data_IF_428219367699
#
_entry.id   IF_428219367699
#
_cell.length_a   1.000
_cell.length_b   1.000
_cell.length_c   1.000
_cell.angle_alpha   90.00
_cell.angle_beta   90.00
_cell.angle_gamma   90.00
#
_symmetry.space_group_name_H-M   'P 1'
#
loop_
_entity.id
_entity.type
_entity.pdbx_description
1 polymer ?
#
# COMPACT_ATOMS: atom_id res chain seq x y z
N UNK A 1 -11.58 7.26 10.06
CA UNK A 1 -11.86 6.71 8.88
C UNK A 1 -12.64 4.88 9.45
N UNK A 2 -13.23 4.41 8.65
CA UNK A 2 -13.80 3.08 8.88
C UNK A 2 -13.02 2.15 7.53
N UNK A 3 -12.62 0.74 8.06
CA UNK A 3 -12.07 0.18 6.68
C UNK A 3 -12.87 0.00 5.47
N UNK A 4 -14.20 0.42 5.29
CA UNK A 4 -15.12 0.79 3.91
C UNK A 4 -13.95 1.96 3.34
N UNK A 5 -14.12 2.63 4.19
CA UNK A 5 -13.45 4.21 3.69
C UNK A 5 -12.24 4.28 3.51
N UNK A 6 -11.37 3.07 4.08
CA UNK A 6 -9.64 3.14 3.92
C UNK A 6 -9.79 2.42 2.40
N UNK A 7 -10.52 1.00 2.29
CA UNK A 7 -10.43 0.94 0.99
C UNK A 7 -11.14 1.72 -0.62
N UNK A 8 -12.19 2.29 -0.46
CA UNK A 8 -12.31 3.00 -1.34
C UNK A 8 -11.63 4.04 -1.65
N UNK A 9 -10.65 5.10 -0.47
CA UNK A 9 -9.78 5.52 -0.88
C UNK A 9 -8.69 5.21 -1.77
N UNK A 10 -8.24 4.07 -1.36
CA UNK A 10 -6.96 3.04 -1.79
C UNK A 10 -7.19 2.92 -3.51
N UNK A 11 -8.71 2.27 -3.40
CA UNK A 11 -9.29 1.62 -5.44
C UNK A 11 -9.29 3.20 -5.91
N UNK A 12 -9.96 4.48 -5.04
CA UNK A 12 -9.60 5.94 -5.98
C UNK A 12 -8.32 5.86 -6.48
N UNK A 13 -7.94 6.18 -5.78
CA UNK A 13 -6.09 6.70 -5.86
C UNK A 13 -5.32 5.57 -6.66
N UNK A 14 -5.06 4.22 -6.75
CA UNK A 14 -5.05 3.75 -7.74
C UNK A 14 -5.52 3.49 -8.90
N UNK A 15 -7.08 4.16 -9.26
CA UNK A 15 -7.89 4.40 -10.25
C UNK A 15 -7.02 5.27 -11.27
N UNK A 16 -6.96 6.31 -10.41
CA UNK A 16 -6.60 7.86 -10.58
C UNK A 16 -5.26 7.94 -11.19
N UNK A 17 -3.95 6.78 -10.52
CA UNK A 17 -2.85 6.71 -11.22
C UNK A 17 -2.64 6.20 -11.75
N UNK A 18 -3.56 4.73 -12.00
CA UNK A 18 -3.71 4.55 -13.51
C UNK A 18 -2.23 3.18 -13.31
N UNK A 19 -2.35 2.74 -11.98
CA UNK A 19 -1.27 1.80 -11.47
C UNK A 19 0.58 2.43 -11.17
N UNK A 20 0.62 3.45 -11.61
CA UNK A 20 1.75 4.35 -10.88
C UNK A 20 1.70 4.36 -9.66
N UNK A 21 2.33 3.56 -8.72
CA UNK A 21 2.34 3.45 -7.16
C UNK A 21 2.85 5.03 -6.66
N UNK A 22 3.87 5.24 -6.96
CA UNK A 22 4.06 6.93 -6.67
C UNK A 22 3.47 7.79 -6.57
N UNK A 23 2.81 7.61 -7.89
CA UNK A 23 1.47 8.67 -8.49
C UNK A 23 0.27 8.36 -7.07
N UNK A 24 -0.35 7.08 -7.06
CA UNK A 24 -0.80 6.74 -6.02
C UNK A 24 -1.05 7.45 -4.51
N UNK A 25 0.41 7.14 -4.17
CA UNK A 25 0.87 7.46 -2.65
C UNK A 25 1.11 9.15 -2.83
N UNK A 26 0.92 10.19 -3.46
CA UNK A 26 1.02 11.22 -3.37
C UNK A 26 -0.19 11.86 -3.99
N UNK A 27 -1.24 11.28 -4.33
CA UNK A 27 -2.73 10.95 -4.31
C UNK A 27 -3.57 10.96 -2.96
N UNK A 28 -2.60 9.87 -2.33
CA UNK A 28 -3.02 9.53 -0.96
C UNK A 28 -2.73 10.70 0.14
N UNK A 29 -1.69 10.86 0.08
CA UNK A 29 -1.08 11.94 1.08
C UNK A 29 -2.04 13.41 0.88
N UNK A 30 -2.26 13.64 -0.30
CA UNK A 30 -2.89 15.09 -0.79
C UNK A 30 -4.90 14.75 -0.05
N UNK A 31 -5.37 13.96 -0.30
CA UNK A 31 -6.05 13.51 0.15
C UNK A 31 -6.42 13.79 1.77
N UNK A 32 -5.37 12.72 2.35
CA UNK A 32 -5.31 12.63 3.55
C UNK A 32 -4.89 13.93 3.89
N UNK A 33 -4.24 14.44 4.13
CA UNK A 33 -4.18 15.83 4.21
C UNK A 33 -5.46 16.71 4.47
N UNK A 34 -6.31 16.65 3.86
CA UNK A 34 -7.16 17.75 4.00
C UNK A 34 -8.46 17.01 5.07
N UNK A 35 -7.92 15.38 5.38
CA UNK A 35 -9.00 15.23 6.83
C UNK A 35 -8.77 15.17 8.02
N UNK A 36 -9.72 15.31 8.88
CA UNK A 36 -8.60 14.95 10.17
C UNK A 36 -8.33 14.43 10.84
N UNK A 37 -7.52 15.05 11.70
CA UNK A 37 -6.64 14.12 12.67
C UNK A 37 -6.83 12.96 13.30
N UNK A 38 -8.18 12.33 13.09
CA UNK A 38 -8.82 11.33 13.44
C UNK A 38 -8.75 9.94 12.64
N UNK A 39 -9.22 10.57 11.52
CA UNK A 39 -9.45 9.83 10.09
C UNK A 39 -7.65 9.85 9.83
N UNK A 40 -6.91 10.69 9.69
CA UNK A 40 -5.18 10.45 9.04
C UNK A 40 -4.49 8.88 10.22
N UNK A 41 -4.97 9.19 11.60
CA UNK A 41 -4.85 8.13 12.59
C UNK A 41 -5.49 6.89 11.98
N UNK A 42 -6.91 6.81 12.21
CA UNK A 42 -7.83 5.77 11.93
C UNK A 42 -7.08 4.88 10.02
N UNK A 43 -6.76 5.49 9.51
CA UNK A 43 -5.60 4.97 7.97
C UNK A 43 -4.81 4.18 8.47
N UNK A 44 -4.11 4.71 9.29
CA UNK A 44 -2.71 4.18 9.83
C UNK A 44 -2.99 3.06 10.77
N UNK A 45 -4.30 3.04 11.36
CA UNK A 45 -4.66 1.71 12.09
C UNK A 45 -5.33 0.80 11.05
N UNK A 46 -5.63 1.19 10.48
CA UNK A 46 -5.92 0.00 9.60
C UNK A 46 -4.65 -0.48 8.54
N UNK A 47 -4.13 0.32 7.79
CA UNK A 47 -3.11 0.35 7.05
C UNK A 47 -2.02 -0.74 8.02
N UNK A 48 -1.75 -1.02 9.04
CA UNK A 48 -0.52 -1.21 9.95
C UNK A 48 -1.46 -2.82 10.29
N UNK A 49 -2.76 -2.76 10.55
CA UNK A 49 -3.34 -3.86 10.89
C UNK A 49 -2.99 -4.54 9.51
N UNK A 50 -3.45 -4.55 7.90
CA UNK A 50 -3.39 -5.28 7.10
C UNK A 50 -1.76 -5.71 6.37
N UNK A 51 -1.40 -4.64 6.99
CA UNK A 51 0.33 -5.02 6.89
C UNK A 51 0.48 -5.94 7.71
N UNK A 52 0.28 -5.61 9.12
CA UNK A 52 0.86 -6.80 10.38
C UNK A 52 0.08 -8.34 9.63
N UNK A 53 -1.32 -8.39 9.18
CA UNK A 53 -1.76 -9.55 8.75
C UNK A 53 -0.87 -10.16 7.70
N UNK A 54 -0.30 -9.53 6.76
CA UNK A 54 0.08 -9.68 5.18
C UNK A 54 1.25 -10.55 5.96
N UNK A 55 1.91 -10.29 6.82
CA UNK A 55 3.32 -11.15 7.41
C UNK A 55 3.25 -12.44 7.52
N UNK A 56 3.45 -13.52 6.52
CA UNK A 56 3.39 -14.63 6.24
C UNK A 56 4.30 -15.65 5.28
N UNK A 57 5.09 -16.56 5.82
CA UNK A 57 5.76 -17.16 4.88
C UNK A 57 5.76 -17.56 3.42
N UNK A 58 4.17 -17.98 2.95
CA UNK A 58 3.28 -17.92 1.65
C UNK A 58 3.63 -16.72 0.82
N UNK A 59 3.20 -15.58 1.48
CA UNK A 59 3.45 -14.31 0.87
C UNK A 59 4.94 -13.73 0.61
N UNK A 60 5.98 -14.19 1.63
CA UNK A 60 7.51 -14.09 1.22
C UNK A 60 7.40 -14.97 0.00
N UNK A 61 6.98 -16.48 0.38
CA UNK A 61 7.68 -17.24 -0.77
C UNK A 61 7.08 -16.08 -2.48
N UNK A 62 5.67 -15.69 -2.34
CA UNK A 62 5.56 -15.40 -3.77
C UNK A 62 6.09 -13.83 -3.97
N UNK A 63 6.53 -13.02 -2.75
CA UNK A 63 7.20 -11.88 -3.26
C UNK A 63 8.96 -12.20 -3.35
N UNK A 64 8.78 -13.33 -3.09
CA UNK A 64 10.61 -13.83 -3.39
C UNK A 64 10.42 -14.27 -5.19
N UNK A 65 8.81 -14.92 -5.20
CA UNK A 65 9.17 -15.53 -7.02
C UNK A 65 8.84 -14.16 -7.61
N UNK A 66 7.96 -13.31 -7.67
CA UNK A 66 7.58 -11.87 -8.14
C UNK A 66 8.85 -11.30 -8.61
N UNK A 67 9.26 -10.88 -7.72
CA UNK A 67 10.86 -9.67 -7.55
C UNK A 67 12.22 -10.44 -7.68
N UNK A 68 11.97 -12.33 -8.25
CA UNK A 68 13.28 -12.74 -8.48
C UNK A 68 14.21 -12.37 -7.39
N UNK A 69 13.77 -12.36 -6.48
CA UNK A 69 14.66 -12.65 -5.44
C UNK A 69 13.58 -11.88 -4.19
N UNK A 70 13.84 -12.21 -2.68
CA UNK A 70 13.42 -10.89 -1.45
C UNK A 70 14.19 -11.00 -0.19
N UNK A 71 14.66 -9.65 0.03
CA UNK A 71 14.92 -9.46 1.33
C UNK A 71 14.11 -8.93 2.30
N UNK A 72 14.29 -8.91 3.66
CA UNK A 72 13.34 -8.30 4.48
C UNK A 72 12.62 -6.58 4.15
N UNK A 73 13.48 -5.67 3.47
CA UNK A 73 13.17 -4.44 2.86
C UNK A 73 11.94 -4.81 1.41
N UNK A 74 12.54 -5.58 1.26
CA UNK A 74 11.40 -5.79 -0.28
C UNK A 74 10.41 -6.43 -0.37
N UNK A 75 10.72 -7.14 1.01
CA UNK A 75 9.22 -7.70 1.63
C UNK A 75 8.24 -7.07 2.25
N UNK A 76 8.65 -6.02 2.70
CA UNK A 76 8.20 -4.57 3.19
C UNK A 76 7.42 -4.12 2.24
N UNK A 77 8.08 -3.81 1.20
CA UNK A 77 7.77 -3.19 0.26
C UNK A 77 6.58 -4.17 -0.91
N UNK A 78 6.75 -5.24 -0.76
CA UNK A 78 6.00 -6.09 -1.45
C UNK A 78 4.64 -6.02 -0.56
N UNK A 79 4.31 -6.19 0.37
CA UNK A 79 3.34 -6.16 1.32
C UNK A 79 3.07 -4.59 1.65
N UNK A 80 3.25 -3.60 1.50
CA UNK A 80 2.74 -2.39 0.89
C UNK A 80 2.14 -1.76 -0.35
N UNK A 81 3.11 -2.66 -1.36
CA UNK A 81 2.40 -2.96 -2.79
C UNK A 81 1.22 -3.69 -2.81
N UNK A 82 0.93 -4.64 -1.77
CA UNK A 82 -0.24 -5.81 -1.87
C UNK A 82 -1.38 -4.58 -1.66
N UNK A 83 -1.18 -4.07 -0.53
CA UNK A 83 -2.37 -3.48 0.03
C UNK A 83 -2.51 -1.77 -1.14
N UNK A 84 -1.78 -1.55 -1.62
CA UNK A 84 -1.89 -0.44 -2.87
C UNK A 84 -3.16 -0.83 -3.41
N UNK A 85 -2.85 -2.05 -4.38
CA UNK A 85 -3.65 -2.83 -5.30
C UNK A 85 -4.99 -3.37 -5.06
N UNK A 86 -5.69 -2.55 -3.77
CA UNK A 86 -6.83 -2.65 -3.52
C UNK A 86 -7.33 -3.78 -2.60
N UNK A 87 -8.65 -3.58 -2.17
CA UNK A 87 -9.11 -4.69 -1.57
C UNK A 87 -9.01 -6.29 -1.63
N UNK A 88 -9.75 -6.40 -3.09
CA UNK A 88 -10.44 -7.16 -3.78
C UNK A 88 -8.89 -8.41 -4.21
N UNK A 89 -8.21 -7.54 -4.99
CA UNK A 89 -6.47 -8.08 -5.00
C UNK A 89 -5.78 -8.45 -3.64
N UNK A 90 -5.68 -7.70 -2.79
CA UNK A 90 -4.99 -7.93 -1.26
C UNK A 90 -6.06 -9.15 -0.37
N UNK A 91 -7.40 -9.20 -0.31
CA UNK A 91 -8.27 -10.54 -0.02
C UNK A 91 -8.22 -11.67 -0.46
N UNK A 92 -8.11 -11.70 -2.04
CA UNK A 92 -7.51 -12.96 -2.61
C UNK A 92 -6.12 -13.28 -2.69
N UNK A 93 -5.46 -12.47 -2.32
CA UNK A 93 -4.26 -12.87 -2.34
C UNK A 93 -3.45 -13.22 -1.29
N UNK A 94 -4.32 -12.74 -0.17
CA UNK A 94 -4.26 -13.55 1.26
C UNK A 94 -4.92 -14.59 1.05
N UNK A 95 -5.50 -15.40 0.56
CA UNK A 95 -6.27 -16.70 0.99
C UNK A 95 -5.60 -17.54 -0.60
N UNK A 96 -5.27 -17.30 -1.86
CA UNK A 96 -4.77 -18.20 -2.60
C UNK A 96 -3.23 -17.59 -2.85
N UNK A 97 -2.29 -17.28 -2.32
CA UNK A 97 -1.51 -16.43 -3.38
C UNK A 97 -0.61 -17.05 -4.33
N UNK A 98 -0.82 -18.24 -5.13
CA UNK A 98 -0.33 -19.03 -6.25
C UNK A 98 -1.19 -18.87 -7.33
N UNK A 99 -2.43 -18.90 -7.02
CA UNK A 99 -3.41 -18.72 -8.13
C UNK A 99 -3.24 -16.76 -8.78
N UNK A 100 -3.11 -16.19 -7.88
CA UNK A 100 -2.62 -14.91 -8.22
C UNK A 100 -1.20 -14.62 -9.31
N UNK A 101 -0.43 -15.33 -8.89
CA UNK A 101 0.72 -15.40 -9.66
C UNK A 101 0.69 -15.38 -11.14
N UNK A 102 0.34 -17.01 -11.01
CA UNK A 102 0.06 -17.57 -12.50
C UNK A 102 -1.20 -17.16 -13.35
N UNK A 103 -1.79 -16.31 -12.81
CA UNK A 103 -2.62 -15.64 -13.34
C UNK A 103 -1.94 -14.14 -14.35
N UNK A 104 -0.86 -13.69 -13.45
CA UNK A 104 -0.53 -12.36 -13.60
C UNK A 104 1.13 -12.23 -14.09
N UNK A 105 1.74 -13.14 -14.53
CA UNK A 105 3.03 -13.33 -15.15
C UNK A 105 3.07 -12.62 -16.35
N UNK A 106 2.54 -11.68 -17.47
CA UNK A 106 2.47 -10.88 -17.68
C UNK A 106 2.36 -9.08 -17.71
N UNK A 107 2.05 -9.10 -16.47
CA UNK A 107 1.59 -8.08 -16.26
C UNK A 107 2.36 -7.42 -14.85
N UNK A 108 2.92 -7.92 -14.12
CA UNK A 108 3.48 -7.58 -12.76
C UNK A 108 5.02 -6.53 -12.99
N UNK A 109 4.70 -5.69 -13.24
CA UNK A 109 6.08 -4.42 -13.00
C UNK A 109 6.62 -4.15 -11.68
N UNK A 110 6.99 -4.85 -11.14
CA UNK A 110 8.03 -5.10 -9.72
C UNK A 110 6.80 -4.68 -9.14
N UNK A 111 6.81 -6.17 -8.19
CA UNK A 111 5.84 -5.46 -6.75
C UNK A 111 6.05 -5.18 -5.48
N UNK A 112 6.48 -3.66 -5.86
CA UNK A 112 7.15 -2.83 -4.90
C UNK A 112 6.38 -1.56 -4.34
N UNK A 113 6.60 -0.77 -3.17
CA UNK A 113 5.71 0.50 -2.51
C UNK A 113 6.33 0.89 -1.80
N UNK A 114 7.61 1.32 -1.05
CA UNK A 114 8.02 1.39 -0.06
C UNK A 114 7.16 2.81 0.61
N UNK A 115 6.79 4.21 -0.04
CA UNK A 115 6.35 5.13 0.45
C UNK A 115 5.02 4.79 0.68
N UNK A 116 4.47 3.62 0.39
CA UNK A 116 2.71 3.78 0.96
C UNK A 116 2.87 3.10 2.54
N UNK A 117 4.26 3.39 2.65
CA UNK A 117 3.90 3.03 4.71
C UNK A 117 4.09 4.31 5.26
N UNK A 118 4.50 4.92 4.75
CA UNK A 118 4.78 6.66 5.29
C UNK A 118 3.51 7.34 4.82
N UNK A 119 2.35 7.00 4.06
CA UNK A 119 1.79 7.90 4.05
C UNK A 119 1.18 8.72 4.96
N UNK A 120 0.59 7.89 6.18
CA UNK A 120 0.04 8.72 7.46
C UNK A 120 0.46 9.92 8.00
N UNK A 121 2.17 9.77 7.93
CA UNK A 121 2.87 10.27 8.54
C UNK A 121 3.27 11.47 7.64
N UNK A 122 3.58 11.60 6.36
CA UNK A 122 3.46 12.49 5.33
C UNK A 122 2.48 13.24 4.97
N UNK A 123 1.28 12.51 5.25
CA UNK A 123 -0.37 13.49 5.31
C UNK A 123 0.02 14.53 6.54
N UNK A 124 -0.11 13.60 7.30
CA UNK A 124 -0.04 14.43 9.23
C UNK A 124 1.30 15.75 8.85
N UNK A 125 2.07 15.83 8.30
CA UNK A 125 3.37 16.34 8.12
C UNK A 125 3.01 17.58 7.47
N UNK A 126 2.27 17.31 5.77
CA UNK A 126 1.81 18.02 5.68
C UNK A 126 0.23 19.40 5.96
N UNK A 127 -0.14 18.27 6.53
CA UNK A 127 -2.02 19.64 7.10
C UNK A 127 -1.22 20.03 8.17
N UNK A 128 0.03 19.91 8.96
CA UNK A 128 0.74 21.04 9.97
C UNK A 128 1.69 21.77 9.02
N UNK A 129 2.05 22.04 7.68
CA UNK A 129 3.00 22.52 7.12
C UNK A 129 4.34 22.07 7.72
N UNK A 130 4.54 21.31 8.30
CA UNK A 130 5.89 20.75 9.00
C UNK A 130 7.22 19.86 7.78
N UNK A 131 7.26 20.57 6.94
CA UNK A 131 7.68 20.57 5.79
C UNK A 131 9.32 20.90 6.25
N UNK A 132 9.68 20.33 7.07
CA UNK A 132 11.15 19.51 7.09
C UNK A 132 11.88 19.84 5.90
N UNK A 133 12.06 20.69 5.21
CA UNK A 133 13.03 21.16 3.65
C UNK A 133 14.29 19.71 3.94
N UNK A 134 14.15 19.37 3.09
CA UNK A 134 14.72 19.03 2.55
C UNK A 134 14.97 18.96 0.98
N UNK A 135 15.91 20.12 0.54
CA UNK A 135 16.26 19.81 -1.00
C UNK A 135 16.75 19.18 -1.20
#
# INVERSE_FOLDING_TARGET
MNENEFWELIDKTRQQSKGDTDLQVKLLIDTLSQKTFEEIFEYERIFYKLYTDSYKSDVWAMAYMINGGCSDDSFDYFRAWLIAQGKKYFELFMKEPEIVVDETEQDLEYGECEYMIGVSRDAYTKKNNLFWGIR
#
